data_IF_221602406647
#
_entry.id   IF_221602406647
#
_cell.length_a   1.000
_cell.length_b   1.000
_cell.length_c   1.000
_cell.angle_alpha   90.00
_cell.angle_beta   90.00
_cell.angle_gamma   90.00
#
_symmetry.space_group_name_H-M   'P 1'
#
loop_
_entity.id
_entity.type
_entity.pdbx_description
1 polymer ?
#
# COMPACT_ATOMS: atom_id res chain seq x y z
N UNK A 1 -27.22 70.41 -25.40
CA UNK A 1 -26.12 69.77 -26.02
C UNK A 1 -25.31 69.49 -24.54
N UNK A 2 -25.10 69.10 -23.69
CA UNK A 2 -24.30 68.29 -22.31
C UNK A 2 -23.96 66.89 -23.50
N UNK A 3 -22.69 66.14 -23.38
CA UNK A 3 -22.59 65.04 -24.09
C UNK A 3 -21.99 64.47 -22.47
N UNK A 4 -22.80 63.47 -21.92
CA UNK A 4 -22.36 62.57 -20.59
C UNK A 4 -21.18 61.44 -21.60
N UNK A 5 -20.05 61.87 -20.93
CA UNK A 5 -19.08 60.59 -21.54
C UNK A 5 -19.29 60.25 -20.06
N UNK A 6 -19.38 58.85 -20.28
CA UNK A 6 -19.12 57.41 -19.47
C UNK A 6 -18.07 56.96 -19.91
N UNK A 7 -17.56 56.74 -18.81
CA UNK A 7 -16.10 56.34 -18.74
C UNK A 7 -16.22 54.83 -18.94
N UNK A 8 -15.51 54.12 -19.63
CA UNK A 8 -15.89 52.65 -20.30
C UNK A 8 -15.16 51.91 -18.49
N UNK A 9 -15.92 51.15 -18.18
CA UNK A 9 -15.21 50.28 -17.00
C UNK A 9 -14.85 49.04 -17.89
N UNK A 10 -13.62 48.81 -18.28
CA UNK A 10 -13.37 48.05 -18.60
C UNK A 10 -13.31 46.27 -17.33
N UNK A 11 -14.07 46.05 -17.13
CA UNK A 11 -14.13 44.45 -16.68
C UNK A 11 -12.68 44.00 -16.34
N UNK A 12 -11.97 43.97 -15.39
CA UNK A 12 -10.62 42.90 -15.31
C UNK A 12 -11.00 41.39 -15.99
N UNK A 13 -10.72 40.73 -16.79
CA UNK A 13 -10.88 39.03 -17.14
C UNK A 13 -10.49 38.72 -16.20
N UNK A 14 -11.39 37.87 -15.28
CA UNK A 14 -10.78 36.80 -14.55
C UNK A 14 -10.58 35.74 -15.10
N UNK A 15 -9.25 35.74 -15.58
CA UNK A 15 -8.48 34.21 -16.04
C UNK A 15 -7.43 33.43 -15.08
N UNK A 16 -7.35 32.27 -15.04
CA UNK A 16 -6.28 31.79 -14.31
C UNK A 16 -4.97 32.76 -14.39
N UNK A 17 -4.50 32.90 -13.20
CA UNK A 17 -3.68 33.95 -13.13
C UNK A 17 -2.20 33.56 -13.82
N UNK A 18 -1.57 32.15 -14.49
CA UNK A 18 -0.64 31.84 -15.64
C UNK A 18 -0.65 32.39 -16.91
N UNK A 19 -0.90 32.58 -18.07
CA UNK A 19 -0.74 32.53 -19.15
C UNK A 19 -0.70 30.73 -19.87
N UNK A 20 0.32 30.20 -19.26
CA UNK A 20 0.56 28.93 -19.75
C UNK A 20 1.06 28.23 -18.42
N UNK A 21 0.81 26.78 -18.45
CA UNK A 21 1.10 25.57 -17.29
C UNK A 21 1.90 24.62 -18.07
N UNK A 22 3.38 24.42 -17.61
CA UNK A 22 3.85 23.05 -17.88
C UNK A 22 3.97 22.25 -17.65
N UNK A 23 3.74 21.12 -17.58
CA UNK A 23 3.53 19.44 -17.08
C UNK A 23 4.97 19.14 -17.85
N UNK A 24 5.51 18.05 -16.88
CA UNK A 24 7.12 17.52 -17.14
C UNK A 24 7.06 16.90 -16.45
N UNK A 25 7.73 15.39 -16.49
CA UNK A 25 8.15 14.40 -15.61
C UNK A 25 9.49 14.16 -15.48
N UNK A 26 10.24 13.99 -13.98
CA UNK A 26 11.24 13.65 -13.61
C UNK A 26 10.84 11.80 -12.69
N UNK A 27 12.31 11.66 -13.72
CA UNK A 27 12.39 9.90 -13.43
C UNK A 27 13.11 9.72 -11.77
N UNK A 28 13.56 10.91 -10.91
CA UNK A 28 14.63 10.86 -10.08
C UNK A 28 13.60 12.20 -8.92
N UNK A 29 13.63 11.61 -7.87
CA UNK A 29 12.88 12.57 -6.49
C UNK A 29 13.65 13.68 -6.10
N UNK A 30 15.17 13.32 -6.43
CA UNK A 30 16.43 13.92 -5.65
C UNK A 30 16.93 15.14 -6.93
N UNK A 31 16.62 15.18 -8.38
CA UNK A 31 16.52 15.93 -9.17
C UNK A 31 14.95 16.54 -9.01
N UNK A 32 14.09 16.01 -8.78
CA UNK A 32 12.79 17.27 -8.96
C UNK A 32 12.71 18.25 -7.60
N UNK A 33 13.19 17.78 -6.35
CA UNK A 33 13.44 18.83 -5.69
C UNK A 33 14.59 19.35 -5.54
N UNK A 34 15.53 19.38 -5.86
CA UNK A 34 16.62 20.45 -6.97
C UNK A 34 16.11 21.27 -7.71
N UNK A 35 15.29 20.95 -8.60
CA UNK A 35 14.49 21.62 -9.87
C UNK A 35 13.67 22.78 -9.40
N UNK A 36 12.98 21.99 -8.02
CA UNK A 36 12.23 23.02 -7.32
C UNK A 36 12.78 23.98 -6.74
N UNK A 37 13.65 23.55 -5.90
CA UNK A 37 14.50 24.67 -4.81
C UNK A 37 15.65 25.74 -5.86
N UNK A 38 15.76 25.01 -7.34
CA UNK A 38 16.19 26.27 -8.15
C UNK A 38 14.76 27.38 -9.17
N UNK A 39 13.91 26.83 -8.71
CA UNK A 39 12.89 27.73 -9.55
C UNK A 39 12.75 26.79 -10.93
N UNK A 40 13.11 25.94 -11.26
CA UNK A 40 13.24 25.59 -12.64
C UNK A 40 11.92 24.85 -12.81
N UNK A 41 11.28 24.30 -11.54
CA UNK A 41 10.05 23.43 -10.95
C UNK A 41 9.05 24.58 -10.25
N UNK A 42 8.10 25.00 -10.64
CA UNK A 42 7.67 26.01 -9.40
C UNK A 42 6.74 25.15 -8.39
N UNK A 43 6.38 23.73 -8.73
CA UNK A 43 5.59 23.22 -8.32
C UNK A 43 5.79 21.43 -8.68
N UNK A 44 6.72 21.11 -7.47
CA UNK A 44 6.59 19.24 -7.63
C UNK A 44 5.58 18.32 -6.52
N UNK A 45 4.58 18.22 -7.62
CA UNK A 45 3.48 17.38 -7.54
C UNK A 45 3.35 15.89 -6.95
N UNK A 46 4.52 15.37 -5.81
CA UNK A 46 4.69 14.26 -5.60
C UNK A 46 4.93 14.15 -4.21
N UNK A 47 4.73 13.08 -3.55
CA UNK A 47 4.39 12.95 -2.31
C UNK A 47 6.04 12.24 -1.97
N UNK A 48 6.23 12.94 -0.75
CA UNK A 48 7.46 12.80 -0.41
C UNK A 48 8.01 12.25 1.37
N UNK A 49 8.81 11.02 1.09
CA UNK A 49 9.21 10.61 2.31
C UNK A 49 9.75 11.46 3.68
N UNK A 50 9.72 11.02 4.87
CA UNK A 50 10.80 11.91 5.90
C UNK A 50 12.32 11.84 5.62
N UNK A 51 12.87 10.39 5.22
CA UNK A 51 13.91 10.29 4.59
C UNK A 51 14.66 11.26 3.34
N UNK A 52 13.44 11.65 2.63
CA UNK A 52 13.93 12.16 1.32
C UNK A 52 13.72 13.67 1.49
N UNK A 53 12.90 14.28 2.29
CA UNK A 53 12.83 15.73 3.15
C UNK A 53 14.31 16.07 3.51
N UNK A 54 14.10 15.31 4.60
CA UNK A 54 15.30 15.00 6.01
C UNK A 54 16.94 15.18 5.70
N UNK A 55 16.69 13.72 4.03
CA UNK A 55 17.75 14.09 3.85
C UNK A 55 18.30 15.34 3.14
N UNK A 56 17.91 16.21 2.32
CA UNK A 56 18.08 17.76 1.95
C UNK A 56 19.30 18.37 2.79
N UNK A 57 20.39 18.90 2.23
CA UNK A 57 20.60 19.96 3.02
C UNK A 57 20.18 21.22 3.30
N UNK A 58 20.44 21.69 4.16
CA UNK A 58 19.41 22.54 4.68
C UNK A 58 19.30 24.00 3.91
N UNK A 59 20.02 24.64 3.01
CA UNK A 59 20.53 25.47 2.05
C UNK A 59 19.60 25.21 1.12
N UNK A 60 19.19 23.72 0.30
CA UNK A 60 18.37 23.49 0.02
C UNK A 60 17.07 23.34 0.38
N UNK A 61 16.69 23.22 1.73
CA UNK A 61 15.38 23.16 2.25
C UNK A 61 14.63 24.34 2.44
N UNK A 62 15.74 25.23 3.04
CA UNK A 62 15.28 26.72 3.15
C UNK A 62 15.08 27.68 1.70
N UNK A 63 14.20 26.94 0.63
CA UNK A 63 14.06 27.35 -0.48
C UNK A 63 12.50 26.64 -0.79
N UNK A 64 12.29 25.27 0.19
CA UNK A 64 11.29 24.91 -0.32
C UNK A 64 10.21 25.44 0.59
N UNK A 65 8.83 25.85 0.08
CA UNK A 65 7.89 25.36 0.94
C UNK A 65 7.20 24.06 0.71
N UNK A 66 6.76 23.10 1.58
CA UNK A 66 6.10 22.17 2.26
C UNK A 66 5.04 22.01 2.49
N UNK A 67 3.73 20.88 1.80
CA UNK A 67 2.55 21.32 2.15
C UNK A 67 2.20 19.51 2.96
N UNK A 68 1.63 19.62 4.28
CA UNK A 68 1.25 18.61 4.50
C UNK A 68 0.20 18.04 4.02
N UNK A 69 -0.31 17.21 2.98
CA UNK A 69 -1.63 16.80 2.03
C UNK A 69 -1.42 15.43 2.16
N UNK A 70 -2.89 14.65 2.17
CA UNK A 70 -2.97 13.41 1.88
C UNK A 70 -2.45 13.08 0.35
N UNK A 71 -1.19 12.80 -0.36
CA UNK A 71 -1.19 12.74 -1.70
C UNK A 71 -1.26 11.26 -1.85
N UNK A 72 -1.22 10.16 -1.09
CA UNK A 72 -1.73 8.85 -1.23
C UNK A 72 -2.06 7.92 -0.37
N UNK A 73 -2.02 6.70 -0.31
CA UNK A 73 -2.44 5.48 0.26
C UNK A 73 -1.32 4.49 -0.27
N UNK A 74 -0.45 3.37 0.54
CA UNK A 74 -0.17 1.92 0.27
C UNK A 74 -1.17 1.29 1.15
N UNK A 75 -1.78 0.21 0.08
CA UNK A 75 -2.55 -1.24 0.49
C UNK A 75 -1.94 -2.58 0.20
N UNK A 76 -2.09 -3.69 1.18
CA UNK A 76 -1.74 -5.12 0.26
C UNK A 76 -2.84 -5.58 -0.42
N UNK A 77 -2.51 -5.42 -1.40
CA UNK A 77 -3.48 -6.63 -2.29
C UNK A 77 -3.80 -7.98 -2.08
N UNK A 78 -4.16 -8.76 -1.46
CA UNK A 78 -4.43 -10.15 -1.02
C UNK A 78 -5.46 -10.87 -2.42
N UNK A 79 -4.54 -12.46 -2.85
CA UNK A 79 -5.34 -12.91 -3.86
C UNK A 79 -6.19 -14.05 -2.51
N UNK A 80 -7.35 -14.21 -2.82
CA UNK A 80 -8.28 -14.25 -1.88
C UNK A 80 -8.52 -15.97 -2.66
N UNK A 81 -8.18 -16.34 -3.70
CA UNK A 81 -8.74 -17.92 -4.63
C UNK A 81 -8.57 -18.90 -3.89
N UNK A 82 -9.40 -20.05 -3.90
CA UNK A 82 -10.52 -20.51 -4.46
C UNK A 82 -11.67 -19.22 -3.05
N UNK A 83 -10.94 -19.15 -2.12
CA UNK A 83 -11.92 -18.38 -0.98
C UNK A 83 -13.21 -19.30 -0.43
N UNK A 84 -12.40 -20.63 -0.46
CA UNK A 84 -13.61 -21.50 -0.49
C UNK A 84 -12.89 -22.85 0.23
N UNK A 85 -13.25 -23.50 0.79
CA UNK A 85 -12.53 -24.69 1.54
C UNK A 85 -12.71 -26.15 0.30
N UNK A 86 -11.48 -26.73 0.75
CA UNK A 86 -10.50 -26.69 1.23
C UNK A 86 -9.68 -25.82 1.26
N UNK A 87 -9.69 -25.07 0.47
CA UNK A 87 -8.42 -23.71 0.50
C UNK A 87 -7.68 -24.15 -0.37
N UNK A 88 -7.44 -24.73 -1.55
CA UNK A 88 -6.40 -25.61 -2.23
C UNK A 88 -7.35 -25.07 -3.71
N UNK A 89 -6.25 -24.75 -4.12
CA UNK A 89 -5.70 -24.20 -5.58
C UNK A 89 -5.39 -25.26 -6.77
N UNK A 90 -5.70 -26.16 -7.94
CA UNK A 90 -5.06 -26.68 -8.64
C UNK A 90 -4.40 -25.73 -9.86
N UNK A 91 -2.82 -25.68 -10.15
CA UNK A 91 -2.28 -25.06 -11.25
C UNK A 91 -1.71 -26.06 -12.09
N UNK A 92 -2.04 -26.32 -12.87
CA UNK A 92 -1.37 -26.88 -14.32
C UNK A 92 -1.09 -28.36 -13.78
N UNK A 93 -1.93 -28.94 -13.07
CA UNK A 93 -2.08 -30.52 -12.58
C UNK A 93 -1.68 -30.70 -11.40
N UNK A 94 -0.85 -29.43 -10.31
CA UNK A 94 -0.53 -29.46 -8.70
C UNK A 94 -1.65 -28.71 -8.02
N UNK A 95 -1.81 -29.36 -6.86
CA UNK A 95 -2.58 -28.45 -6.14
C UNK A 95 -1.58 -27.98 -5.18
N UNK A 96 -2.16 -26.44 -4.49
CA UNK A 96 -1.29 -25.83 -3.79
C UNK A 96 -2.37 -25.15 -2.62
N UNK A 97 -1.77 -25.26 -1.46
CA UNK A 97 -2.87 -24.70 -0.12
C UNK A 97 -2.57 -23.02 -0.24
N UNK A 98 -3.99 -22.37 -0.09
CA UNK A 98 -3.66 -20.45 -0.22
C UNK A 98 -4.21 -20.33 1.38
N UNK A 99 -3.36 -19.98 2.20
CA UNK A 99 -3.70 -19.15 3.24
C UNK A 99 -4.67 -17.85 3.44
N UNK A 100 -4.58 -17.21 2.05
CA UNK A 100 -5.13 -15.92 1.28
C UNK A 100 -6.65 -16.36 1.75
N UNK A 101 -6.84 -17.62 0.91
CA UNK A 101 -8.27 -18.31 0.74
C UNK A 101 -9.31 -18.28 1.63
N UNK A 102 -8.43 -18.30 3.26
CA UNK A 102 -8.96 -18.07 5.17
C UNK A 102 -9.31 -16.42 4.63
N UNK A 103 -10.35 -16.13 5.24
CA UNK A 103 -10.97 -15.00 5.50
C UNK A 103 -10.52 -14.37 6.78
N UNK A 104 -10.36 -15.24 7.68
CA UNK A 104 -9.81 -14.63 9.05
C UNK A 104 -8.84 -14.13 8.99
N UNK A 105 -7.34 -15.15 8.04
CA UNK A 105 -6.42 -14.90 7.57
C UNK A 105 -6.11 -13.65 7.69
N UNK A 106 -6.82 -12.99 6.34
CA UNK A 106 -7.15 -11.72 5.91
C UNK A 106 -7.07 -10.80 6.83
N UNK A 107 -8.26 -10.96 7.56
CA UNK A 107 -8.45 -10.22 8.53
C UNK A 107 -7.54 -9.67 9.60
N UNK A 108 -6.92 -11.18 10.18
CA UNK A 108 -5.61 -10.95 11.03
C UNK A 108 -4.68 -10.04 10.59
N UNK A 109 -4.77 -9.82 9.11
CA UNK A 109 -3.59 -8.97 8.53
C UNK A 109 -3.40 -7.75 9.19
N UNK A 110 -4.55 -6.93 9.37
CA UNK A 110 -4.96 -5.80 9.91
C UNK A 110 -3.83 -5.71 11.52
N UNK A 111 -3.86 -6.67 12.18
CA UNK A 111 -3.71 -6.55 13.73
C UNK A 111 -1.80 -7.51 13.55
N UNK A 112 -1.49 -8.10 11.90
CA UNK A 112 -0.34 -8.47 12.46
C UNK A 112 0.98 -7.54 11.75
N UNK A 113 0.08 -6.24 11.10
CA UNK A 113 1.03 -5.38 10.63
C UNK A 113 0.75 -3.61 11.84
N UNK A 114 1.95 -3.32 11.92
CA UNK A 114 2.09 -2.19 12.91
C UNK A 114 2.15 -1.21 11.59
N UNK A 115 1.18 -0.49 11.38
CA UNK A 115 1.47 0.75 10.66
C UNK A 115 1.72 2.18 11.19
N UNK A 116 2.01 2.03 12.32
CA UNK A 116 2.56 3.13 13.70
C UNK A 116 4.27 3.04 12.74
N UNK A 117 4.87 1.37 13.48
CA UNK A 117 5.63 1.39 12.52
C UNK A 117 6.38 1.88 10.85
N UNK A 118 5.49 1.28 10.19
CA UNK A 118 5.26 1.88 8.81
C UNK A 118 5.33 3.43 8.34
N UNK A 119 5.04 3.97 9.56
CA UNK A 119 4.75 5.34 9.31
C UNK A 119 6.19 5.79 9.83
N UNK A 120 6.60 5.86 11.04
CA UNK A 120 7.56 6.26 12.02
C UNK A 120 9.14 5.90 11.66
N UNK A 121 9.06 4.41 10.89
CA UNK A 121 11.04 4.13 10.41
C UNK A 121 10.95 3.68 9.17
N UNK A 122 10.07 3.65 8.72
CA UNK A 122 9.68 3.47 6.79
C UNK A 122 9.86 5.00 6.01
N UNK A 123 8.46 5.86 6.63
CA UNK A 123 8.14 6.64 6.07
C UNK A 123 8.85 8.17 6.82
N UNK A 124 9.28 8.33 7.87
CA UNK A 124 10.27 8.84 8.89
C UNK A 124 8.86 9.73 9.45
N UNK A 125 7.90 9.54 9.80
CA UNK A 125 6.80 10.21 10.57
C UNK A 125 6.28 11.01 9.09
N UNK A 126 6.15 10.72 7.91
CA UNK A 126 5.49 11.56 6.79
C UNK A 126 4.62 10.57 6.15
N UNK A 127 3.26 10.59 7.22
CA UNK A 127 2.22 9.52 6.95
C UNK A 127 1.16 9.69 8.10
N UNK A 128 0.07 8.72 7.92
CA UNK A 128 -0.77 8.22 9.19
C UNK A 128 -0.93 7.14 8.83
N UNK A 129 -1.27 6.40 9.74
CA UNK A 129 -2.03 4.82 10.24
C UNK A 129 -3.48 5.12 9.10
N UNK A 130 -3.58 4.11 8.13
CA UNK A 130 -4.70 3.94 7.50
C UNK A 130 -5.33 3.00 7.84
N UNK A 131 -6.51 2.51 7.95
CA UNK A 131 -7.34 1.31 8.21
C UNK A 131 -8.20 1.16 6.77
N UNK A 132 -8.76 1.83 6.31
CA UNK A 132 -9.81 1.76 5.09
C UNK A 132 -8.87 2.39 4.02
N UNK A 133 -10.04 2.06 2.94
CA UNK A 133 -9.83 2.65 1.58
C UNK A 133 -10.28 3.97 1.44
N UNK A 134 -10.43 4.94 2.01
CA UNK A 134 -11.45 6.32 2.51
C UNK A 134 -10.14 6.97 3.01
N UNK A 135 -9.26 8.32 1.86
CA UNK A 135 -8.20 8.99 2.43
C UNK A 135 -9.18 10.22 3.78
N UNK A 136 -8.24 10.04 4.53
CA UNK A 136 -8.53 10.46 6.26
C UNK A 136 -8.85 12.31 5.68
N UNK A 137 -9.85 12.90 6.25
CA UNK A 137 -9.71 14.24 6.14
C UNK A 137 -10.77 14.92 4.55
N UNK A 138 -11.14 13.57 3.92
CA UNK A 138 -11.85 14.09 2.86
C UNK A 138 -13.47 14.32 3.22
N UNK A 139 -13.79 14.82 2.66
CA UNK A 139 -15.45 14.93 2.64
C UNK A 139 -16.12 13.65 2.81
N UNK A 140 -17.44 13.30 4.12
CA UNK A 140 -17.91 11.62 3.90
C UNK A 140 -17.12 11.10 4.59
N UNK A 141 -15.61 10.47 4.29
CA UNK A 141 -15.28 9.43 4.71
C UNK A 141 -14.83 9.67 5.88
N UNK A 142 -15.67 10.26 7.19
CA UNK A 142 -15.63 9.80 8.88
C UNK A 142 -16.27 8.22 8.96
N UNK A 143 -17.63 8.14 7.82
CA UNK A 143 -18.65 6.59 8.45
C UNK A 143 -17.12 5.82 8.18
N UNK A 144 -16.12 5.72 7.29
CA UNK A 144 -15.14 4.29 7.22
C UNK A 144 -14.38 4.90 8.15
N UNK A 145 -13.90 5.70 8.92
CA UNK A 145 -12.81 5.68 10.09
C UNK A 145 -13.47 4.94 11.77
N UNK A 146 -14.91 4.83 11.25
CA UNK A 146 -15.78 4.48 12.52
C UNK A 146 -15.19 2.41 12.29
N UNK A 147 -15.02 2.01 11.48
CA UNK A 147 -14.96 0.63 11.45
C UNK A 147 -13.54 0.27 11.73
N UNK A 148 -12.54 0.98 11.69
CA UNK A 148 -11.70 0.53 13.09
C UNK A 148 -11.99 0.66 13.98
N UNK A 149 -12.33 1.26 14.83
CA UNK A 149 -12.58 1.05 15.78
C UNK A 149 -13.95 -0.27 16.47
N UNK A 150 -14.73 0.11 15.28
CA UNK A 150 -15.81 -1.53 15.69
C UNK A 150 -14.94 -2.29 15.10
N UNK A 151 -14.22 -2.79 14.87
CA UNK A 151 -13.10 -4.60 14.75
C UNK A 151 -12.13 -3.95 15.33
N UNK A 152 -12.06 -2.89 16.59
CA UNK A 152 -10.79 -2.96 17.40
C UNK A 152 -9.46 -2.97 16.60
N UNK A 153 -9.21 -2.56 15.58
CA UNK A 153 -8.13 -1.94 14.60
C UNK A 153 -7.30 -0.93 15.69
N UNK A 154 -6.27 -0.99 15.71
CA UNK A 154 -5.13 0.13 16.14
C UNK A 154 -3.89 0.21 14.95
N UNK A 155 -3.49 1.25 15.76
CA UNK A 155 -2.26 1.57 14.59
C UNK A 155 -1.23 0.56 14.73
N UNK A 156 -0.84 0.43 16.06
CA UNK A 156 0.48 -0.76 16.37
C UNK A 156 -0.09 -1.53 16.07
N UNK A 157 -0.90 -2.03 15.61
CA UNK A 157 -1.40 -3.51 15.64
C UNK A 157 -1.62 -4.17 16.57
N UNK A 158 -1.85 -5.59 16.91
CA UNK A 158 -1.87 -6.65 17.82
C UNK A 158 -1.16 -8.40 17.45
N UNK A 159 -0.01 -8.02 17.13
CA UNK A 159 0.55 -9.13 16.97
C UNK A 159 0.15 -10.92 17.43
N UNK A 160 0.27 -10.54 18.61
CA UNK A 160 0.00 -11.99 19.75
C UNK A 160 -1.22 -12.73 19.23
N UNK A 161 -2.54 -11.50 18.91
CA UNK A 161 -4.17 -11.59 18.36
C UNK A 161 -3.84 -12.42 17.00
N UNK A 162 -3.08 -11.54 16.12
CA UNK A 162 -2.63 -11.99 14.35
C UNK A 162 -2.03 -13.70 14.83
N UNK A 163 -1.10 -13.70 15.52
CA UNK A 163 -0.54 -14.88 15.47
C UNK A 163 -0.92 -16.32 15.67
N UNK A 164 -2.42 -15.53 16.93
CA UNK A 164 -3.16 -16.94 17.69
C UNK A 164 -4.68 -17.16 16.67
N UNK A 165 -4.94 -15.94 15.44
CA UNK A 165 -5.93 -15.78 14.75
C UNK A 165 -5.38 -17.09 13.82
N UNK A 166 -4.10 -16.60 13.30
CA UNK A 166 -3.87 -17.43 12.09
C UNK A 166 -3.27 -18.93 11.99
N UNK A 167 -2.91 -18.94 13.37
CA UNK A 167 -2.46 -20.28 13.80
C UNK A 167 -3.57 -21.11 14.11
N UNK A 168 -4.95 -20.40 14.51
CA UNK A 168 -6.10 -21.79 15.21
C UNK A 168 -6.86 -21.73 13.30
N UNK A 169 -6.67 -20.56 12.61
CA UNK A 169 -7.40 -20.62 11.31
C UNK A 169 -6.82 -22.15 10.59
N UNK A 170 -5.27 -21.85 10.36
CA UNK A 170 -4.27 -23.27 9.99
C UNK A 170 -4.78 -24.79 10.48
N UNK A 171 -4.76 -24.14 11.60
CA UNK A 171 -5.00 -25.77 12.47
C UNK A 171 -6.91 -26.41 12.24
N UNK A 172 -7.30 -25.24 12.25
CA UNK A 172 -8.94 -25.59 11.37
C UNK A 172 -8.70 -26.09 10.27
N UNK A 173 -8.29 -25.58 9.14
CA UNK A 173 -7.93 -26.25 7.81
C UNK A 173 -7.41 -27.27 7.76
N UNK A 174 -6.13 -27.31 8.66
CA UNK A 174 -5.69 -29.10 8.30
C UNK A 174 -6.57 -29.46 8.99
N UNK A 175 -7.51 -29.73 9.78
CA UNK A 175 -8.68 -30.79 10.48
C UNK A 175 -9.91 -31.11 9.43
N UNK A 176 -9.51 -30.57 8.18
CA UNK A 176 -10.64 -30.81 7.09
C UNK A 176 -10.14 -32.19 6.10
N UNK A 177 -11.28 -33.25 6.49
CA UNK A 177 -10.91 -34.35 5.41
C UNK A 177 -10.32 -34.22 4.40
N UNK A 178 -10.22 -33.09 3.54
CA UNK A 178 -9.54 -33.02 2.34
C UNK A 178 -8.31 -32.62 2.66
N UNK A 179 -7.37 -32.10 3.57
CA UNK A 179 -6.18 -32.05 4.10
C UNK A 179 -5.48 -32.45 4.77
N UNK A 180 -6.46 -33.29 5.67
CA UNK A 180 -6.26 -34.29 7.07
C UNK A 180 -4.87 -34.86 6.05
N UNK A 181 -3.63 -34.96 7.16
CA UNK A 181 -2.34 -35.29 6.46
C UNK A 181 -1.52 -34.99 5.71
N UNK A 182 -2.26 -33.70 5.04
CA UNK A 182 -1.62 -32.87 3.82
C UNK A 182 -0.89 -31.49 4.37
N UNK A 183 -1.81 -30.89 5.04
CA UNK A 183 -1.41 -29.72 5.42
C UNK A 183 -0.90 -29.85 7.46
N UNK A 184 0.30 -29.92 7.53
CA UNK A 184 0.96 -30.07 8.68
C UNK A 184 1.88 -28.74 8.97
N UNK A 185 1.64 -28.55 10.54
CA UNK A 185 2.54 -27.98 11.04
C UNK A 185 3.79 -28.93 11.26
N UNK A 186 5.16 -28.68 10.60
CA UNK A 186 6.68 -29.09 11.33
C UNK A 186 7.11 -28.45 12.68
N UNK A 187 8.55 -29.18 12.70
CA UNK A 187 9.30 -28.75 13.70
C UNK A 187 9.91 -27.61 13.67
N UNK A 188 10.18 -27.16 12.20
CA UNK A 188 10.73 -25.84 11.98
C UNK A 188 9.72 -24.15 12.84
N UNK A 189 8.73 -24.30 12.71
CA UNK A 189 7.24 -23.90 12.97
C UNK A 189 6.69 -23.26 11.65
N UNK A 190 6.89 -24.15 10.53
CA UNK A 190 6.27 -23.44 9.77
C UNK A 190 5.07 -24.47 8.70
N UNK A 191 4.06 -24.03 7.99
CA UNK A 191 2.96 -24.87 7.83
C UNK A 191 3.39 -25.66 6.47
N UNK A 192 3.09 -26.44 6.30
CA UNK A 192 3.58 -27.57 4.95
C UNK A 192 2.06 -27.98 4.38
N UNK A 193 1.92 -28.15 2.91
CA UNK A 193 1.29 -28.75 2.46
C UNK A 193 1.63 -29.73 1.51
N UNK A 194 1.58 -31.14 1.46
CA UNK A 194 2.01 -32.14 0.55
C UNK A 194 3.85 -32.26 0.70
N UNK A 195 3.95 -31.54 1.90
CA UNK A 195 5.51 -31.33 2.44
C UNK A 195 6.72 -30.69 1.33
N UNK A 196 5.26 -29.49 0.79
CA UNK A 196 5.86 -28.02 0.47
C UNK A 196 5.36 -26.89 1.30
N UNK A 197 6.69 -26.38 1.86
CA UNK A 197 6.43 -24.99 3.05
C UNK A 197 4.95 -24.24 2.16
N UNK A 198 4.15 -23.85 3.21
CA UNK A 198 2.46 -23.07 2.79
C UNK A 198 3.70 -21.43 2.50
N UNK A 199 3.62 -20.92 0.80
CA UNK A 199 4.02 -19.66 0.56
C UNK A 199 3.37 -18.93 0.31
N UNK A 200 3.63 -18.03 1.05
CA UNK A 200 3.03 -16.16 0.41
C UNK A 200 4.27 -16.16 -0.29
N UNK A 201 3.44 -15.69 -1.90
CA UNK A 201 4.22 -15.26 -3.11
C UNK A 201 4.05 -13.58 -3.18
N UNK A 202 4.83 -12.56 -2.63
CA UNK A 202 4.86 -11.23 -2.14
C UNK A 202 4.87 -10.18 -3.61
N UNK A 203 4.57 -9.78 -4.16
CA UNK A 203 5.13 -9.07 -5.07
C UNK A 203 5.48 -7.48 -4.57
N UNK A 204 6.91 -7.33 -4.46
CA UNK A 204 7.34 -5.73 -3.45
C UNK A 204 8.17 -4.77 -4.49
N UNK A 205 7.69 -3.76 -4.86
CA UNK A 205 7.79 -2.96 -5.14
C UNK A 205 9.12 -2.20 -5.24
N UNK A 206 9.70 -2.51 -6.42
CA UNK A 206 11.47 -1.83 -6.35
C UNK A 206 11.04 -0.60 -6.44
N UNK A 207 10.60 -0.15 -7.64
CA UNK A 207 10.81 1.83 -8.03
C UNK A 207 10.44 2.54 -6.68
N UNK A 208 10.22 1.90 -5.52
CA UNK A 208 10.26 2.68 -4.61
C UNK A 208 10.66 2.59 -3.27
N UNK A 209 12.06 2.40 -3.73
CA UNK A 209 13.01 1.66 -2.44
C UNK A 209 13.19 2.26 -1.17
N UNK A 210 12.62 3.41 -0.84
CA UNK A 210 13.03 3.69 0.17
C UNK A 210 11.18 3.58 0.85
N UNK A 211 9.84 3.53 0.03
CA UNK A 211 8.75 3.00 0.53
C UNK A 211 8.69 1.65 0.60
N UNK A 212 7.91 1.31 -0.34
CA UNK A 212 7.05 -0.21 -0.52
C UNK A 212 7.91 -0.94 -0.57
N UNK A 213 9.07 -1.26 -0.92
CA UNK A 213 10.26 -2.21 -0.28
C UNK A 213 10.05 -2.58 0.80
N UNK A 214 11.13 -1.31 1.52
CA UNK A 214 10.97 -1.99 2.77
C UNK A 214 9.79 -1.96 3.83
N UNK A 215 8.64 -1.51 3.19
CA UNK A 215 7.43 -2.25 3.54
C UNK A 215 6.70 -3.60 3.44
N UNK A 216 7.06 -4.09 2.26
CA UNK A 216 7.36 -5.71 1.46
C UNK A 216 8.14 -6.17 2.20
N UNK A 217 9.58 -5.94 2.74
CA UNK A 217 10.36 -6.62 3.38
C UNK A 217 9.95 -6.84 5.08
N UNK A 218 9.38 -5.83 5.66
CA UNK A 218 9.24 -5.81 6.72
C UNK A 218 7.24 -6.79 6.79
N UNK A 219 6.51 -6.59 5.94
CA UNK A 219 5.29 -7.87 6.03
C UNK A 219 5.76 -9.27 5.25
N UNK A 220 7.00 -9.47 5.08
CA UNK A 220 7.12 -10.34 4.78
C UNK A 220 8.26 -10.99 5.98
N UNK A 221 8.59 -10.54 7.00
CA UNK A 221 9.01 -11.26 8.19
C UNK A 221 8.02 -11.52 9.13
N UNK A 222 6.63 -10.24 8.65
CA UNK A 222 5.46 -10.48 9.67
C UNK A 222 4.59 -11.97 9.36
N UNK A 223 4.98 -12.07 7.75
CA UNK A 223 4.20 -13.80 7.55
C UNK A 223 5.35 -14.76 8.21
N UNK A 224 6.50 -14.59 8.20
CA UNK A 224 7.65 -15.51 8.17
C UNK A 224 7.51 -16.11 9.81
N UNK A 225 7.06 -14.79 10.59
CA UNK A 225 6.97 -15.18 12.45
C UNK A 225 5.60 -16.33 12.53
N UNK A 226 4.56 -16.06 11.25
CA UNK A 226 3.43 -16.09 11.87
C UNK A 226 2.76 -18.39 11.05
N UNK A 227 4.37 -18.60 11.00
CA UNK A 227 4.61 -19.71 10.52
C UNK A 227 4.63 -19.86 8.84
N UNK A 228 4.11 -18.94 8.37
CA UNK A 228 3.96 -18.87 6.91
C UNK A 228 5.39 -18.46 6.02
N UNK A 229 6.00 -19.24 4.78
CA UNK A 229 7.11 -18.71 4.35
C UNK A 229 6.72 -17.64 3.73
N UNK A 230 7.63 -16.92 3.10
CA UNK A 230 7.67 -15.74 2.37
C UNK A 230 8.63 -15.70 1.27
N UNK A 231 7.81 -15.61 0.23
CA UNK A 231 8.78 -14.97 -1.27
C UNK A 231 8.29 -14.07 -1.62
N UNK A 232 9.83 -13.05 -1.66
CA UNK A 232 10.25 -12.34 -2.03
C UNK A 232 10.16 -11.65 -3.77
N UNK A 233 9.11 -11.40 -4.07
CA UNK A 233 9.56 -11.48 -5.78
C UNK A 233 9.24 -9.47 -5.97
N UNK A 234 10.71 -8.90 -6.20
CA UNK A 234 10.90 -7.45 -6.17
C UNK A 234 10.81 -7.16 -7.92
N UNK A 235 9.38 -6.80 -7.95
CA UNK A 235 9.22 -6.33 -9.37
C UNK A 235 9.16 -4.47 -9.57
N UNK A 236 8.90 -4.50 -10.62
CA UNK A 236 8.86 -3.28 -11.36
C UNK A 236 7.62 -2.39 -11.45
N UNK A 237 6.68 -1.68 -11.43
CA UNK A 237 5.67 -1.14 -11.25
C UNK A 237 4.51 -1.63 -12.96
N UNK A 238 5.96 -1.92 -13.90
CA UNK A 238 5.20 -2.37 -15.27
C UNK A 238 4.65 -3.96 -15.00
N UNK A 239 5.54 -4.55 -14.78
CA UNK A 239 5.07 -5.82 -14.05
C UNK A 239 3.92 -6.89 -13.50
N UNK A 240 4.30 -5.50 -12.02
CA UNK A 240 2.97 -5.51 -10.89
C UNK A 240 2.05 -5.16 -11.72
N UNK A 241 1.68 -4.22 -12.51
CA UNK A 241 0.22 -4.02 -13.09
C UNK A 241 -0.25 -4.80 -13.80
N UNK A 242 0.83 -5.76 -14.80
CA UNK A 242 0.62 -6.72 -15.81
C UNK A 242 0.06 -7.67 -15.26
N UNK A 243 0.77 -8.21 -14.27
CA UNK A 243 0.37 -9.65 -13.26
C UNK A 243 -0.39 -9.62 -12.65
N UNK A 244 -0.76 -8.37 -12.08
CA UNK A 244 -1.48 -8.73 -10.61
C UNK A 244 -2.96 -8.12 -11.03
N UNK A 245 -3.25 -7.07 -11.42
CA UNK A 245 -4.38 -6.28 -12.15
C UNK A 245 -4.68 -6.87 -13.24
N UNK A 246 -3.89 -7.31 -14.91
CA UNK A 246 -4.28 -7.51 -15.99
C UNK A 246 -4.49 -9.09 -15.87
N UNK A 247 -3.29 -10.03 -14.83
CA UNK A 247 -3.33 -11.04 -15.12
C UNK A 247 -4.62 -12.10 -14.59
N UNK A 248 -4.68 -13.32 -14.39
CA UNK A 248 -5.89 -13.83 -13.68
C UNK A 248 -5.27 -14.67 -12.24
N UNK A 249 -5.61 -14.13 -11.20
CA UNK A 249 -5.68 -14.48 -9.83
C UNK A 249 -5.49 -15.81 -10.25
N UNK A 250 -6.16 -16.80 -10.70
CA UNK A 250 -6.33 -18.32 -10.78
C UNK A 250 -5.03 -19.04 -11.57
N UNK A 251 -3.96 -18.51 -12.03
CA UNK A 251 -2.51 -18.49 -12.52
C UNK A 251 -1.54 -18.64 -11.40
N UNK A 252 -2.38 -18.14 -10.26
CA UNK A 252 -1.53 -17.98 -8.72
C UNK A 252 -0.20 -18.01 -8.44
N UNK A 253 0.43 -16.90 -9.43
CA UNK A 253 1.70 -16.51 -9.50
C UNK A 253 1.91 -15.48 -8.49
N UNK A 254 0.80 -14.76 -7.78
CA UNK A 254 1.15 -14.20 -6.37
C UNK A 254 -0.09 -14.38 -5.79
N UNK A 255 0.75 -14.00 -4.55
CA UNK A 255 -0.72 -14.08 -3.55
C UNK A 255 -0.53 -12.43 -3.03
N UNK A 256 0.49 -11.80 -2.61
CA UNK A 256 0.14 -10.76 -2.35
C UNK A 256 0.73 -9.38 -3.07
N UNK A 257 0.59 -8.17 -3.02
CA UNK A 257 0.87 -7.18 -3.74
C UNK A 257 1.00 -6.10 -2.83
N UNK A 258 1.81 -5.05 -2.80
CA UNK A 258 2.13 -3.82 -2.20
C UNK A 258 1.96 -3.03 -2.70
N UNK A 259 0.41 -2.36 -2.70
CA UNK A 259 0.08 -1.69 -4.03
C UNK A 259 0.12 0.12 -3.26
N UNK A 260 0.46 1.28 -4.37
CA UNK A 260 0.36 2.20 -4.03
C UNK A 260 -0.53 3.17 -4.65
N UNK A 261 -1.88 3.74 -4.28
CA UNK A 261 -2.72 4.73 -5.02
C UNK A 261 -2.51 6.03 -4.68
N UNK A 262 -2.17 6.94 -5.27
CA UNK A 262 -2.52 8.47 -5.70
C UNK A 262 -3.65 9.06 -5.10
N UNK A 263 -3.79 9.93 -4.44
CA UNK A 263 -5.03 10.55 -3.78
C UNK A 263 -5.75 11.87 -4.44
N UNK A 264 -5.70 12.07 -5.70
CA UNK A 264 -5.33 12.83 -6.94
C UNK A 264 -6.78 13.11 -7.16
N UNK A 265 -7.88 12.34 -6.57
CA UNK A 265 -9.24 12.81 -6.84
C UNK A 265 -9.72 13.30 -5.56
N UNK A 266 -9.86 14.69 -5.13
CA UNK A 266 -11.28 15.49 -4.95
C UNK A 266 -12.47 14.86 -6.06
N UNK A 267 -13.02 13.72 -5.82
CA UNK A 267 -14.27 13.49 -6.31
C UNK A 267 -15.64 14.72 -5.74
N UNK A 268 -15.50 15.56 -6.01
CA UNK A 268 -17.06 16.25 -6.29
C UNK A 268 -18.28 16.04 -6.62
#
# INVERSE_FOLDING_TARGET
MVLLLGGLVLGVQKGPYPDLVYFNVRMSEDIALKDTAEGLTDIFMWGLSGPQIFGLDQATRDKLDLYAVPSGSWSLLMNPIPNEAPYVVEVGGKEYFNAFAIRDIRFAMNDLINRQYLVDEILGGAGTPAFTMATTGQPGTYRYNLLATKFGMTAEGNEARALEVIESSMQAAAALPENAGRLVKQGDGFWYFDNEPVTIKIAIRVDDPQGRLKEGDYVADQLEKAGLKAERMYWDRIKCSNVVYGGDPAEFTWQMYTEGWGAGATRA
#
